data_IF_125637308358
#
_entry.id   IF_125637308358
#
_cell.length_a   1.000
_cell.length_b   1.000
_cell.length_c   1.000
_cell.angle_alpha   90.00
_cell.angle_beta   90.00
_cell.angle_gamma   90.00
#
_symmetry.space_group_name_H-M   'P 1'
#
loop_
_entity.id
_entity.type
_entity.pdbx_description
1 polymer ?
#
# COMPACT_ATOMS: atom_id res chain seq x y z
N UNK A 1 1.18 21.68 13.14
CA UNK A 1 0.39 20.54 13.29
C UNK A 1 -0.50 20.19 12.64
N UNK A 2 -0.47 19.09 11.90
CA UNK A 2 -1.63 19.04 10.72
C UNK A 2 -2.74 17.83 11.53
N UNK A 3 -3.70 17.93 11.43
CA UNK A 3 -5.19 17.16 11.91
C UNK A 3 -5.35 16.08 11.01
N UNK A 4 -4.31 16.11 9.66
CA UNK A 4 -4.90 14.63 8.82
C UNK A 4 -3.69 13.79 9.08
N UNK A 5 -4.24 12.29 8.72
CA UNK A 5 -3.50 11.17 8.42
C UNK A 5 -2.57 11.12 7.02
N UNK A 6 -1.30 10.43 7.40
CA UNK A 6 -0.19 10.63 6.41
C UNK A 6 0.27 9.23 6.17
N UNK A 7 -0.09 8.75 7.02
CA UNK A 7 0.14 6.39 6.46
C UNK A 7 -1.67 6.09 6.18
N UNK A 8 -1.60 5.44 5.06
CA UNK A 8 -2.97 4.39 5.01
C UNK A 8 -2.87 3.12 4.67
N UNK A 9 -3.83 2.25 4.70
CA UNK A 9 -3.52 1.36 4.13
C UNK A 9 -4.61 1.08 2.48
N UNK A 10 -4.26 0.28 2.14
CA UNK A 10 -5.14 0.18 0.80
C UNK A 10 -6.40 -0.64 1.22
N UNK A 11 -7.64 -0.40 0.71
CA UNK A 11 -9.38 -1.02 0.74
C UNK A 11 -9.31 -1.94 -0.68
N UNK A 12 -9.13 -3.30 -0.79
CA UNK A 12 -9.19 -3.96 -2.12
C UNK A 12 -9.47 -5.63 -1.67
N UNK A 13 -10.12 -6.58 -2.60
CA UNK A 13 -10.00 -8.00 -2.20
C UNK A 13 -8.71 -8.54 -2.04
N UNK A 14 -7.63 -8.02 -3.22
CA UNK A 14 -5.93 -8.32 -2.74
C UNK A 14 -4.93 -7.78 -2.35
N UNK A 15 -5.43 -7.16 -1.38
CA UNK A 15 -4.94 -5.82 -0.33
C UNK A 15 -4.25 -6.75 0.78
N UNK A 16 -3.28 -6.45 1.47
CA UNK A 16 -2.95 -6.68 2.99
C UNK A 16 -4.03 -7.05 3.65
N UNK A 17 -5.11 -6.55 3.70
CA UNK A 17 -6.16 -5.67 4.56
C UNK A 17 -7.74 -6.16 4.36
N UNK A 18 -7.83 -6.52 3.06
CA UNK A 18 -9.01 -7.08 2.37
C UNK A 18 -9.75 -5.84 2.14
N UNK A 19 -11.13 -6.13 1.64
CA UNK A 19 -12.23 -5.10 2.00
C UNK A 19 -12.82 -5.29 3.40
N UNK A 20 -13.11 -4.20 3.82
CA UNK A 20 -13.55 -3.76 5.29
C UNK A 20 -14.83 -4.38 5.46
N UNK A 21 -15.75 -4.88 4.15
CA UNK A 21 -16.84 -5.61 3.82
C UNK A 21 -17.60 -7.22 3.63
N UNK A 22 -16.04 -7.60 3.73
CA UNK A 22 -15.42 -8.79 3.18
C UNK A 22 -14.73 -10.03 4.26
N UNK A 23 -14.81 -11.08 4.60
CA UNK A 23 -14.41 -11.99 5.68
C UNK A 23 -12.77 -11.18 5.71
N UNK A 24 -12.24 -11.03 6.74
CA UNK A 24 -10.98 -10.59 7.25
C UNK A 24 -9.70 -11.50 6.77
N UNK A 25 -8.99 -10.52 5.56
CA UNK A 25 -7.61 -11.52 5.59
C UNK A 25 -6.86 -12.25 6.35
N UNK A 26 -6.37 -13.19 6.58
CA UNK A 26 -5.33 -13.43 7.74
C UNK A 26 -4.08 -13.35 7.22
N UNK A 27 -3.15 -13.39 8.26
CA UNK A 27 -1.61 -13.67 7.85
C UNK A 27 -1.53 -14.82 6.69
N UNK A 28 -1.94 -15.82 6.66
CA UNK A 28 -2.06 -17.00 5.82
C UNK A 28 -2.20 -16.66 4.01
N UNK A 29 -3.48 -15.58 4.12
CA UNK A 29 -3.44 -15.24 3.20
C UNK A 29 -3.01 -14.03 2.00
N UNK A 30 -1.41 -13.74 2.78
CA UNK A 30 0.00 -13.49 2.10
C UNK A 30 0.69 -14.51 1.42
N UNK A 31 0.29 -14.70 0.31
CA UNK A 31 1.02 -15.48 -0.64
C UNK A 31 2.28 -15.25 -1.33
N UNK A 32 2.26 -13.68 -1.81
CA UNK A 32 3.52 -13.55 -2.42
C UNK A 32 4.88 -13.21 -1.34
N UNK A 33 4.53 -13.21 -0.52
CA UNK A 33 5.01 -13.16 0.68
C UNK A 33 5.14 -11.99 1.59
N UNK A 34 5.10 -11.53 2.79
CA UNK A 34 5.17 -10.60 3.76
C UNK A 34 5.93 -9.63 3.38
N UNK A 35 7.13 -9.55 2.91
CA UNK A 35 8.61 -8.64 1.99
C UNK A 35 7.73 -8.39 1.27
N UNK A 36 6.73 -8.48 0.42
CA UNK A 36 6.74 -8.31 -0.80
C UNK A 36 5.31 -7.69 -0.95
N UNK A 37 4.69 -7.42 0.24
CA UNK A 37 3.33 -7.11 0.26
C UNK A 37 2.96 -5.55 0.83
N UNK A 38 2.82 -4.69 0.46
CA UNK A 38 2.48 -3.41 1.46
C UNK A 38 1.28 -3.11 2.02
N UNK A 39 1.35 -2.66 3.35
CA UNK A 39 1.03 -2.87 4.91
C UNK A 39 0.29 -1.44 4.97
N UNK A 40 1.35 -0.52 4.34
CA UNK A 40 1.29 1.03 5.03
C UNK A 40 1.86 1.74 3.14
N UNK A 41 1.11 2.93 3.21
CA UNK A 41 1.91 3.80 2.02
C UNK A 41 1.44 4.91 3.11
N UNK A 42 2.92 6.04 2.59
CA UNK A 42 2.70 7.49 2.97
C UNK A 42 1.67 7.96 1.88
N UNK A 43 0.61 9.07 1.64
CA UNK A 43 -0.11 9.79 0.92
C UNK A 43 -0.52 11.09 2.05
N UNK A 44 -0.54 11.85 0.69
CA UNK A 44 -1.05 13.67 1.28
C UNK A 44 -2.61 13.51 0.33
N UNK A 45 -3.49 13.07 1.57
CA UNK A 45 -4.51 13.00 1.49
C UNK A 45 -5.42 14.12 2.73
N UNK A 46 -6.27 14.96 2.36
CA UNK A 46 -7.29 15.60 3.07
C UNK A 46 -8.14 14.94 4.18
N UNK A 47 -7.58 14.02 4.45
CA UNK A 47 -8.02 13.23 5.72
C UNK A 47 -8.36 13.40 6.95
N UNK A 48 -8.90 13.73 7.88
CA UNK A 48 -9.38 13.76 9.22
C UNK A 48 -8.70 12.92 10.33
N UNK A 49 -7.95 12.89 10.83
CA UNK A 49 -7.76 11.29 11.56
C UNK A 49 -8.80 10.77 12.56
N UNK A 50 -9.81 11.86 12.71
CA UNK A 50 -10.93 11.03 13.05
C UNK A 50 -11.63 10.24 12.19
N UNK A 51 -11.95 10.36 11.36
CA UNK A 51 -12.46 9.40 10.67
C UNK A 51 -11.26 8.71 9.84
N UNK A 52 -10.96 7.39 10.00
CA UNK A 52 -9.86 7.03 9.05
C UNK A 52 -10.87 6.81 7.63
N UNK A 53 -10.31 7.26 6.63
CA UNK A 53 -10.36 6.80 5.14
C UNK A 53 -9.31 5.89 4.82
N UNK A 54 -9.31 4.67 4.39
CA UNK A 54 -8.21 4.13 3.45
C UNK A 54 -7.94 4.46 2.18
N UNK A 55 -7.18 3.93 1.58
CA UNK A 55 -6.98 3.98 -0.04
C UNK A 55 -7.88 3.48 -1.21
N UNK A 56 -8.87 3.27 -1.69
CA UNK A 56 -9.63 2.43 -2.81
C UNK A 56 -8.61 1.61 -3.52
N UNK A 57 -8.66 0.30 -3.44
CA UNK A 57 -7.37 -0.23 -4.65
C UNK A 57 -8.19 -1.23 -5.48
N UNK A 58 -8.27 -1.45 -7.19
CA UNK A 58 -8.63 -2.29 -7.45
C UNK A 58 -7.41 -2.82 -8.32
N UNK A 59 -7.47 -3.91 -8.75
CA UNK A 59 -6.81 -4.66 -9.49
C UNK A 59 -6.69 -4.60 -10.91
N UNK A 60 -7.61 -3.65 -11.11
CA UNK A 60 -8.11 -3.42 -12.95
C UNK A 60 -8.62 -1.72 -12.41
N UNK A 61 -7.73 -1.12 -13.70
CA UNK A 61 -7.76 0.60 -13.11
C UNK A 61 -6.26 1.45 -12.78
N UNK A 62 -7.17 2.60 -12.95
CA UNK A 62 -6.26 3.60 -12.29
C UNK A 62 -5.31 2.96 -11.16
N UNK A 63 -4.21 3.61 -10.64
CA UNK A 63 -3.29 3.40 -9.37
C UNK A 63 -3.85 4.54 -8.56
N UNK A 64 -4.02 4.33 -7.62
CA UNK A 64 -4.41 5.68 -6.52
C UNK A 64 -3.41 6.24 -6.28
N UNK A 65 -3.72 7.75 -6.07
CA UNK A 65 -2.42 8.97 -5.59
C UNK A 65 -1.69 8.66 -4.65
N UNK A 66 -0.64 8.80 -4.17
CA UNK A 66 0.47 8.09 -3.26
C UNK A 66 1.16 9.03 -3.09
N UNK A 67 1.80 9.39 -1.91
CA UNK A 67 3.05 9.98 -1.66
C UNK A 67 2.74 11.49 -1.35
N UNK A 68 4.03 12.72 -1.98
CA UNK A 68 3.65 13.96 -1.84
C UNK A 68 4.07 14.62 -0.73
N UNK A 69 4.37 13.59 0.40
CA UNK A 69 5.13 14.10 1.49
C UNK A 69 6.78 14.67 1.27
N UNK A 70 7.42 13.95 0.54
CA UNK A 70 8.69 13.74 -0.19
C UNK A 70 8.94 14.05 -1.50
N UNK A 71 10.25 14.53 -1.63
CA UNK A 71 10.46 14.71 -3.44
C UNK A 71 11.36 13.44 -3.64
N UNK A 72 10.56 13.22 -4.86
CA UNK A 72 11.26 11.46 -5.64
C UNK A 72 10.40 10.82 -5.45
N UNK A 73 9.96 10.43 -4.53
CA UNK A 73 9.35 9.39 -3.91
C UNK A 73 8.39 9.59 -2.30
N UNK A 74 8.25 8.02 -1.57
CA UNK A 74 7.27 8.27 -0.62
C UNK A 74 7.62 7.11 0.42
N UNK A 75 7.39 7.20 1.84
CA UNK A 75 7.29 6.00 2.41
C UNK A 75 6.29 4.70 2.47
N UNK A 76 6.86 3.58 2.71
CA UNK A 76 6.11 2.70 2.88
C UNK A 76 7.13 1.46 4.07
N UNK A 77 5.66 1.03 4.26
CA UNK A 77 5.81 -0.18 5.54
C UNK A 77 4.98 -1.54 4.65
N UNK A 78 5.99 -2.55 4.92
CA UNK A 78 5.74 -3.81 3.87
C UNK A 78 5.04 -4.74 5.72
N UNK A 79 4.61 -5.86 5.13
CA UNK A 79 3.49 -6.56 5.96
C UNK A 79 4.65 -7.36 6.96
N UNK A 80 6.22 -7.68 6.60
CA UNK A 80 7.03 -7.97 7.28
C UNK A 80 7.68 -6.96 8.28
N UNK A 81 7.10 -5.49 8.62
CA UNK A 81 7.37 -4.21 9.26
C UNK A 81 8.26 -3.71 8.73
N UNK A 82 9.19 -4.23 7.73
CA UNK A 82 10.25 -3.17 6.80
C UNK A 82 9.34 -1.71 6.34
N UNK A 83 10.31 -1.26 6.59
CA UNK A 83 10.59 0.43 5.74
C UNK A 83 11.19 0.55 4.82
N UNK A 84 10.72 1.59 3.56
CA UNK A 84 11.02 1.41 2.48
C UNK A 84 10.83 2.34 1.58
N UNK A 85 12.06 3.51 1.66
CA UNK A 85 11.77 4.60 0.34
C UNK A 85 11.32 4.46 -1.00
N UNK A 86 10.38 4.16 -1.49
CA UNK A 86 10.30 3.50 -2.77
C UNK A 86 10.14 5.12 -3.56
N UNK A 87 11.05 4.96 -4.92
CA UNK A 87 10.74 5.82 -5.87
C UNK A 87 9.52 6.24 -6.66
N UNK A 88 9.39 7.41 -6.96
CA UNK A 88 7.95 7.97 -7.70
C UNK A 88 7.91 7.61 -9.03
N UNK A 89 9.07 7.39 -9.68
CA UNK A 89 9.68 6.66 -10.58
C UNK A 89 9.16 4.64 -11.07
N UNK A 90 8.94 4.09 -9.51
CA UNK A 90 7.97 2.69 -9.78
C UNK A 90 7.33 2.38 -11.04
N UNK A 91 7.60 1.71 -11.72
CA UNK A 91 6.68 1.39 -13.07
C UNK A 91 5.14 1.14 -12.30
N UNK A 92 4.03 1.45 -12.45
CA UNK A 92 2.93 1.42 -12.41
C UNK A 92 2.75 -0.21 -12.20
N UNK A 93 3.05 -0.94 -12.43
CA UNK A 93 2.74 -2.64 -12.99
C UNK A 93 3.16 -3.13 -11.64
N UNK A 94 4.74 -2.57 -11.26
CA UNK A 94 5.40 -3.44 -10.29
C UNK A 94 4.90 -2.46 -8.80
N UNK A 95 4.38 -1.20 -8.98
CA UNK A 95 3.74 -1.28 -7.61
C UNK A 95 2.35 -1.80 -7.47
N UNK A 96 1.41 -1.81 -8.33
CA UNK A 96 0.27 -2.80 -8.71
C UNK A 96 0.86 -3.56 -8.20
N UNK A 97 1.96 -4.55 -8.03
CA UNK A 97 2.17 -6.35 -7.61
C UNK A 97 2.69 -5.70 -6.04
N UNK A 98 3.35 -4.62 -5.66
CA UNK A 98 3.81 -4.88 -4.42
C UNK A 98 2.64 -4.90 -3.52
N UNK A 99 0.95 -3.76 -3.79
CA UNK A 99 -0.29 -4.16 -3.22
C UNK A 99 -0.91 -4.89 -2.84
N UNK A 100 -0.92 -5.71 -3.79
CA UNK A 100 -1.28 -7.17 -4.05
C UNK A 100 -0.57 -7.99 -2.79
N UNK A 101 -1.78 -8.88 -2.46
CA UNK A 101 -1.12 -10.22 -1.16
C UNK A 101 -1.08 -11.80 -2.15
N UNK A 102 -1.91 -11.81 -3.23
CA UNK A 102 -1.80 -12.97 -4.09
C UNK A 102 -2.03 -13.30 -5.26
N UNK A 103 -1.35 -12.24 -6.35
CA UNK A 103 -1.24 -11.93 -7.12
C UNK A 103 -0.24 -13.08 -8.18
N UNK A 104 1.25 -13.89 -7.49
CA UNK A 104 1.93 -14.79 -8.05
C UNK A 104 3.10 -13.62 -9.06
N UNK A 105 3.18 -12.44 -8.76
CA UNK A 105 3.90 -11.86 -9.61
C UNK A 105 5.24 -11.53 -8.34
N UNK A 106 6.59 -11.87 -9.34
CA UNK A 106 7.93 -11.03 -8.67
C UNK A 106 7.62 -10.08 -9.15
N UNK A 107 8.04 -9.39 -7.96
CA UNK A 107 8.44 -7.68 -7.37
C UNK A 107 10.06 -7.60 -7.21
N UNK A 108 11.20 -6.42 -7.39
CA UNK A 108 11.90 -6.01 -7.11
C UNK A 108 12.23 -5.25 -6.06
N UNK A 109 12.14 -5.14 -5.00
CA UNK A 109 12.64 -4.24 -3.57
C UNK A 109 13.96 -3.84 -4.48
N UNK A 110 12.95 -1.82 -4.13
CA UNK A 110 14.07 -0.82 -3.80
C UNK A 110 15.66 -1.26 -3.22
N UNK A 111 16.90 -1.21 -3.32
CA UNK A 111 17.91 -1.15 -2.27
C UNK A 111 17.81 -0.04 -1.52
N UNK A 112 17.97 -0.84 -0.34
CA UNK A 112 17.84 -0.48 0.87
C UNK A 112 18.71 1.07 0.95
#
# INVERSE_FOLDING_TARGET
SSTNSSYFTFEGEHTAFGNPRAPRSGFRDIIDGTSNTLMLVESKRPVPWTKPEDIPFSTEGALPEIGGWHPQGFLTAFCDGSVIFMPDTIPSDELRNFIQRNDGKVVRRPDR
#
